data_IF_473315079377
#
_entry.id   IF_473315079377
#
_cell.length_a   1.000
_cell.length_b   1.000
_cell.length_c   1.000
_cell.angle_alpha   90.00
_cell.angle_beta   90.00
_cell.angle_gamma   90.00
#
_symmetry.space_group_name_H-M   'P 1'
#
loop_
_entity.id
_entity.type
_entity.pdbx_description
1 polymer ?
#
# COMPACT_ATOMS: atom_id res chain seq x y z
N UNK A 1 -23.78 -8.60 5.27
CA UNK A 1 -24.03 -7.81 6.38
C UNK A 1 -24.80 -6.76 5.95
N UNK A 2 -25.19 -5.44 5.20
CA UNK A 2 -25.81 -4.78 5.06
C UNK A 2 -27.27 -5.68 4.81
N UNK A 3 -27.38 -6.32 4.01
CA UNK A 3 -28.75 -7.49 3.33
C UNK A 3 -29.55 -7.98 4.12
N UNK A 4 -28.16 -8.86 5.41
CA UNK A 4 -29.41 -9.92 6.22
C UNK A 4 -29.47 -9.28 7.46
N UNK A 5 -29.26 -7.99 7.71
CA UNK A 5 -29.78 -7.11 8.81
C UNK A 5 -31.08 -5.96 8.29
N UNK A 6 -30.98 -5.56 7.69
CA UNK A 6 -31.79 -4.57 7.34
C UNK A 6 -32.91 -4.93 5.81
N UNK A 7 -33.29 -5.82 6.08
CA UNK A 7 -34.76 -6.28 5.18
C UNK A 7 -35.33 -5.16 5.11
N UNK A 8 -35.68 -4.49 3.68
CA UNK A 8 -36.86 -3.69 3.86
C UNK A 8 -36.50 -1.95 3.62
N UNK A 9 -35.27 -1.47 4.11
CA UNK A 9 -35.19 0.03 4.55
C UNK A 9 -35.19 0.48 3.68
N UNK A 10 -35.14 0.45 2.52
CA UNK A 10 -34.52 1.36 1.21
C UNK A 10 -36.23 1.26 0.11
N UNK A 11 -36.41 2.79 0.61
CA UNK A 11 -37.60 2.57 -0.29
C UNK A 11 -37.45 2.93 -2.23
N UNK A 12 -36.45 3.81 -2.17
CA UNK A 12 -35.78 4.00 -3.58
C UNK A 12 -34.78 4.50 -3.77
N UNK A 13 -33.61 3.80 -4.57
CA UNK A 13 -32.06 4.41 -4.86
C UNK A 13 -32.13 5.34 -6.43
N UNK A 14 -32.27 6.44 -6.51
CA UNK A 14 -31.82 7.47 -7.67
C UNK A 14 -30.71 7.32 -8.26
N UNK A 15 -29.91 6.76 -8.97
CA UNK A 15 -28.37 7.06 -9.73
C UNK A 15 -28.88 7.93 -10.98
N UNK A 16 -27.99 9.08 -10.87
CA UNK A 16 -27.95 10.08 -11.19
C UNK A 16 -26.71 10.72 -12.32
N UNK A 17 -26.28 10.81 -13.07
CA UNK A 17 -25.23 11.24 -13.92
C UNK A 17 -24.42 10.28 -13.96
N UNK A 18 -24.97 9.37 -14.09
CA UNK A 18 -23.88 8.00 -13.98
C UNK A 18 -23.21 8.10 -15.45
N UNK A 19 -22.36 7.70 -15.70
CA UNK A 19 -21.26 7.29 -16.54
C UNK A 19 -21.61 6.04 -17.57
N UNK A 20 -21.57 6.55 -19.14
CA UNK A 20 -22.10 4.92 -19.71
C UNK A 20 -21.63 3.79 -19.50
N UNK A 21 -20.26 3.82 -19.14
CA UNK A 21 -19.55 2.80 -18.22
C UNK A 21 -20.56 1.87 -16.92
N UNK A 22 -21.20 2.55 -16.32
CA UNK A 22 -21.97 2.35 -14.74
C UNK A 22 -23.03 0.89 -15.45
N UNK A 23 -23.33 0.88 -16.42
CA UNK A 23 -24.28 -0.20 -16.61
C UNK A 23 -23.72 -1.73 -16.70
N UNK A 24 -22.11 -1.66 -17.31
CA UNK A 24 -21.35 -2.80 -16.95
C UNK A 24 -20.92 -2.80 -15.54
N UNK A 25 -20.15 -2.36 -14.66
CA UNK A 25 -20.06 -2.34 -13.13
C UNK A 25 -21.48 -2.98 -12.57
N UNK A 26 -22.76 -2.44 -12.88
CA UNK A 26 -23.90 -2.67 -12.33
C UNK A 26 -24.01 -4.25 -12.35
N UNK A 27 -23.31 -4.46 -13.82
CA UNK A 27 -24.23 -5.67 -13.98
C UNK A 27 -23.17 -6.84 -13.20
N UNK A 28 -21.83 -6.57 -12.78
CA UNK A 28 -21.02 -7.23 -11.68
C UNK A 28 -21.05 -7.56 -10.82
N UNK A 29 -22.06 -6.18 -10.00
CA UNK A 29 -22.77 -5.80 -8.62
C UNK A 29 -24.09 -6.73 -8.46
N UNK A 30 -24.79 -7.07 -9.31
CA UNK A 30 -26.15 -7.52 -9.78
C UNK A 30 -26.63 -8.89 -8.86
N UNK A 31 -25.35 -10.10 -9.06
CA UNK A 31 -25.74 -11.15 -8.15
C UNK A 31 -25.70 -11.04 -6.84
N UNK A 32 -25.32 -9.40 -6.03
CA UNK A 32 -25.38 -9.65 -4.53
C UNK A 32 -26.40 -8.98 -4.22
N UNK A 33 -27.61 -8.41 -5.25
CA UNK A 33 -28.64 -7.55 -5.28
C UNK A 33 -30.09 -8.58 -4.95
N UNK A 34 -30.81 -8.51 -4.22
CA UNK A 34 -32.26 -9.16 -4.02
C UNK A 34 -33.36 -8.32 -5.14
N UNK A 35 -34.00 -9.07 -5.50
CA UNK A 35 -34.82 -9.09 -6.43
C UNK A 35 -35.74 -7.54 -6.35
N UNK A 36 -36.23 -7.32 -4.84
CA UNK A 36 -36.90 -6.20 -4.38
C UNK A 36 -35.69 -5.25 -4.06
N UNK A 37 -34.49 -4.85 -4.21
CA UNK A 37 -34.02 -3.96 -4.03
C UNK A 37 -33.42 -3.77 -5.27
N UNK A 38 -33.40 -4.82 -6.35
CA UNK A 38 -33.08 -4.31 -8.02
C UNK A 38 -34.41 -3.35 -8.18
N UNK A 39 -35.94 -4.04 -7.69
CA UNK A 39 -36.81 -3.11 -8.41
C UNK A 39 -36.48 -1.69 -7.99
N UNK A 40 -36.02 -1.31 -7.30
CA UNK A 40 -36.16 0.00 -6.17
C UNK A 40 -34.69 0.61 -7.13
N UNK A 41 -34.04 0.21 -7.52
CA UNK A 41 -33.16 0.96 -8.17
C UNK A 41 -33.24 1.44 -9.79
N UNK A 42 -33.06 2.78 -9.61
CA UNK A 42 -33.65 3.96 -10.83
C UNK A 42 -32.24 4.42 -11.34
N UNK A 43 -31.93 4.07 -12.33
CA UNK A 43 -30.59 4.90 -13.25
C UNK A 43 -31.48 5.83 -13.85
N UNK A 44 -31.32 7.02 -14.03
CA UNK A 44 -31.79 8.54 -14.74
C UNK A 44 -30.90 8.79 -15.59
N UNK A 45 -31.45 9.30 -16.86
CA UNK A 45 -30.76 9.82 -17.88
C UNK A 45 -30.54 10.89 -17.83
N UNK A 46 -29.05 11.01 -18.17
CA UNK A 46 -28.31 12.53 -17.79
C UNK A 46 -28.74 13.80 -18.01
N UNK A 47 -30.24 14.05 -18.94
CA UNK A 47 -31.03 15.17 -19.51
C UNK A 47 -32.06 15.35 -18.33
N UNK A 48 -32.68 13.99 -17.83
CA UNK A 48 -33.80 14.03 -17.51
C UNK A 48 -34.18 13.82 -15.77
N UNK A 49 -32.87 14.03 -14.88
CA UNK A 49 -33.06 13.32 -13.82
C UNK A 49 -33.34 14.35 -12.50
N UNK A 50 -33.23 15.51 -12.99
CA UNK A 50 -33.47 16.23 -12.28
C UNK A 50 -35.10 16.52 -11.99
N UNK A 51 -35.93 16.42 -12.92
CA UNK A 51 -37.17 16.40 -12.98
C UNK A 51 -37.63 15.28 -12.12
N UNK A 52 -37.33 14.15 -12.53
CA UNK A 52 -37.85 12.97 -11.72
C UNK A 52 -37.62 13.14 -9.84
N UNK A 53 -36.42 13.59 -9.91
CA UNK A 53 -35.98 13.51 -8.34
C UNK A 53 -36.77 15.10 -7.73
N UNK A 54 -36.99 15.98 -8.47
CA UNK A 54 -38.13 16.99 -8.15
C UNK A 54 -39.58 16.35 -7.53
N UNK A 55 -40.16 15.10 -8.01
CA UNK A 55 -41.48 15.00 -8.43
C UNK A 55 -41.50 13.90 -6.72
N UNK A 56 -40.41 13.60 -6.57
CA UNK A 56 -40.32 12.90 -4.99
C UNK A 56 -40.13 13.86 -3.92
N UNK A 57 -39.12 14.47 -4.36
CA UNK A 57 -38.37 15.35 -2.94
C UNK A 57 -38.70 16.70 -3.14
N UNK A 58 -39.02 17.30 -1.94
CA UNK A 58 -39.70 19.05 -2.21
C UNK A 58 -38.34 19.54 -2.54
N UNK A 59 -38.87 20.53 -3.44
CA UNK A 59 -37.37 21.43 -4.41
C UNK A 59 -36.73 22.38 -2.99
N UNK A 60 -37.45 22.46 -2.01
CA UNK A 60 -37.20 22.95 -0.47
C UNK A 60 -36.23 22.44 0.05
N UNK A 61 -36.20 21.51 0.32
CA UNK A 61 -35.55 20.51 0.94
C UNK A 61 -34.33 19.57 0.00
N UNK A 62 -34.19 20.09 -0.81
CA UNK A 62 -33.62 18.90 -2.42
C UNK A 62 -31.99 20.14 -2.43
N UNK A 63 -30.99 19.64 -1.95
CA UNK A 63 -29.79 20.45 -2.20
C UNK A 63 -29.52 21.19 -3.68
N UNK A 64 -29.11 22.23 -3.90
CA UNK A 64 -29.25 23.01 -5.35
C UNK A 64 -28.04 22.08 -6.41
N UNK A 65 -27.21 21.25 -5.98
CA UNK A 65 -26.27 20.86 -6.74
C UNK A 65 -27.34 19.75 -7.28
N UNK A 66 -28.40 18.77 -6.54
CA UNK A 66 -28.93 17.99 -7.10
C UNK A 66 -30.31 18.97 -7.88
N UNK A 67 -30.48 20.02 -8.34
CA UNK A 67 -31.21 20.90 -8.99
C UNK A 67 -32.45 21.04 -8.02
N UNK A 68 -32.35 21.61 -6.70
CA UNK A 68 -33.24 22.02 -5.94
C UNK A 68 -32.59 23.34 -5.28
N UNK A 69 -33.53 23.48 -4.11
CA UNK A 69 -32.89 25.46 -3.91
C UNK A 69 -32.29 25.51 -2.49
N UNK A 70 -32.62 24.12 -1.92
CA UNK A 70 -31.02 24.24 -0.46
C UNK A 70 -29.73 24.68 -1.32
N UNK A 71 -29.65 25.29 0.00
CA UNK A 71 -28.22 25.54 0.33
C UNK A 71 -27.81 25.70 1.55
N UNK A 72 -26.40 25.60 1.74
CA UNK A 72 -26.09 26.43 2.97
C UNK A 72 -26.00 27.68 3.52
N UNK A 73 -25.77 27.86 4.85
CA UNK A 73 -26.30 29.09 5.46
C UNK A 73 -25.81 30.37 4.55
N UNK A 74 -24.02 29.47 4.29
CA UNK A 74 -23.32 30.19 3.28
C UNK A 74 -23.78 30.67 1.56
N UNK A 75 -24.93 30.37 1.47
CA UNK A 75 -25.08 29.83 0.15
C UNK A 75 -24.78 28.86 -1.09
N UNK A 76 -23.70 27.77 0.03
CA UNK A 76 -22.98 26.56 -1.00
C UNK A 76 -24.17 25.70 -1.31
N UNK A 77 -24.37 25.60 -2.37
CA UNK A 77 -25.27 24.94 -3.44
C UNK A 77 -24.68 23.06 -3.42
N UNK A 78 -23.48 23.19 -2.67
CA UNK A 78 -23.32 21.90 -2.59
C UNK A 78 -23.19 20.66 -1.26
N UNK A 79 -23.71 22.24 -0.39
CA UNK A 79 -24.34 21.49 1.44
C UNK A 79 -23.63 20.66 1.55
N UNK A 80 -22.16 21.66 2.08
CA UNK A 80 -21.32 20.29 2.47
C UNK A 80 -21.32 20.66 4.68
N UNK A 81 -22.35 21.03 4.89
CA UNK A 81 -22.68 20.68 6.21
C UNK A 81 -23.74 19.36 6.42
N UNK A 82 -24.36 19.33 5.19
CA UNK A 82 -24.82 17.73 5.12
C UNK A 82 -24.52 16.53 4.37
N UNK A 83 -23.91 16.84 3.41
CA UNK A 83 -23.11 15.84 2.82
C UNK A 83 -21.75 16.05 3.00
N UNK A 84 -21.03 14.84 3.35
CA UNK A 84 -19.81 15.20 3.43
C UNK A 84 -19.15 14.69 2.17
N UNK A 85 -18.34 15.59 1.44
CA UNK A 85 -17.97 15.34 -0.41
C UNK A 85 -16.44 15.11 -0.10
N UNK A 86 -16.17 13.69 0.23
CA UNK A 86 -14.98 12.92 0.25
C UNK A 86 -13.76 14.08 -0.37
N UNK A 87 -13.04 14.16 0.71
CA UNK A 87 -11.63 15.16 -0.07
C UNK A 87 -10.33 13.91 0.12
N UNK A 88 -9.67 14.31 -0.87
CA UNK A 88 -8.04 13.78 -0.36
C UNK A 88 -7.63 14.04 0.68
N UNK A 89 -8.04 12.82 1.49
CA UNK A 89 -7.11 12.58 3.12
C UNK A 89 -6.16 13.40 3.01
N UNK A 90 -6.05 14.18 4.08
CA UNK A 90 -4.41 14.65 3.99
C UNK A 90 -3.44 14.05 4.67
N UNK A 91 -2.16 13.79 3.81
CA UNK A 91 -1.41 12.55 4.62
C UNK A 91 -0.72 12.40 5.94
N UNK A 92 -0.70 13.99 6.50
CA UNK A 92 -1.34 13.94 8.15
C UNK A 92 -2.10 12.75 9.08
N UNK A 93 -3.22 12.59 8.14
CA UNK A 93 -3.90 11.68 8.66
C UNK A 93 -3.75 10.20 8.55
N UNK A 94 -3.11 9.84 7.69
CA UNK A 94 -2.60 8.41 6.94
C UNK A 94 -2.12 8.27 8.81
N UNK A 95 -2.15 6.89 8.79
CA UNK A 95 -1.37 6.47 9.67
C UNK A 95 -0.05 6.47 9.57
N UNK A 96 0.94 7.40 10.21
CA UNK A 96 1.99 7.69 10.17
C UNK A 96 2.75 6.67 10.64
N UNK A 97 3.55 5.92 9.82
CA UNK A 97 4.24 4.45 9.89
C UNK A 97 5.54 4.96 10.81
N UNK A 98 5.99 6.33 10.89
CA UNK A 98 7.21 6.59 11.75
C UNK A 98 7.56 5.92 12.58
N UNK A 99 6.63 4.36 12.82
CA UNK A 99 7.36 4.04 14.32
C UNK A 99 8.05 2.38 13.49
N UNK A 100 8.01 2.31 12.13
CA UNK A 100 8.39 0.96 11.26
C UNK A 100 9.91 1.67 10.64
N UNK A 101 10.79 0.73 11.55
CA UNK A 101 12.07 0.89 10.62
C UNK A 101 11.99 0.39 9.11
N UNK A 102 12.40 1.37 8.27
CA UNK A 102 12.68 1.13 6.51
C UNK A 102 11.05 1.62 5.79
N UNK A 103 9.95 2.67 6.77
CA UNK A 103 8.85 3.20 6.24
C UNK A 103 9.65 3.78 4.86
N UNK A 104 8.46 4.71 4.21
CA UNK A 104 8.66 5.40 3.04
C UNK A 104 9.42 6.66 3.43
N UNK A 105 8.97 7.06 4.42
CA UNK A 105 9.59 8.42 5.24
C UNK A 105 10.89 8.34 6.23
N UNK A 106 10.97 7.00 6.38
CA UNK A 106 12.45 6.99 6.76
C UNK A 106 13.73 7.38 6.12
N UNK A 107 13.78 8.59 6.14
CA UNK A 107 15.19 9.13 5.66
C UNK A 107 16.80 8.62 6.73
N UNK A 108 16.77 7.93 7.16
CA UNK A 108 18.01 7.08 7.53
C UNK A 108 17.90 6.31 6.53
N UNK A 109 17.61 5.47 5.31
CA UNK A 109 17.65 4.71 4.57
C UNK A 109 18.79 5.05 3.81
N UNK A 110 19.36 4.45 3.04
CA UNK A 110 20.52 4.75 1.84
C UNK A 110 19.48 4.53 0.52
N UNK A 111 19.82 4.97 -0.38
CA UNK A 111 19.08 4.65 -1.93
C UNK A 111 20.08 4.39 -2.98
N UNK A 112 19.39 3.06 -3.91
CA UNK A 112 19.86 2.65 -4.85
C UNK A 112 19.15 2.66 -6.01
N UNK A 113 19.59 2.47 -7.10
CA UNK A 113 19.22 1.62 -8.58
C UNK A 113 19.90 0.52 -9.17
N UNK A 114 19.03 0.17 -8.96
CA UNK A 114 19.27 -1.96 -9.44
C UNK A 114 18.68 -1.75 -11.04
N UNK A 115 19.83 -1.41 -12.63
CA UNK A 115 19.24 -1.69 -13.45
C UNK A 115 18.56 -3.19 -13.63
N UNK A 116 17.46 -2.86 -14.89
CA UNK A 116 16.89 -4.24 -15.76
C UNK A 116 18.20 -4.89 -15.61
N UNK A 117 17.98 -6.21 -15.43
CA UNK A 117 19.16 -7.89 -16.00
C UNK A 117 20.30 -6.99 -14.98
N UNK A 118 20.36 -6.74 -14.41
CA UNK A 118 21.15 -6.24 -13.16
C UNK A 118 21.33 -6.75 -11.49
N UNK A 119 22.43 -7.03 -10.90
CA UNK A 119 22.22 -7.34 -9.86
C UNK A 119 22.66 -6.33 -8.99
N UNK A 120 22.73 -5.71 -7.75
CA UNK A 120 23.25 -5.14 -6.49
C UNK A 120 23.63 -6.22 -5.63
N UNK A 121 25.35 -6.10 -5.53
CA UNK A 121 25.75 -6.78 -4.05
C UNK A 121 26.01 -5.91 -2.87
N UNK A 122 25.56 -5.62 -1.98
CA UNK A 122 26.44 -4.98 -0.77
C UNK A 122 26.51 -6.24 0.11
N UNK A 123 28.37 -5.85 0.33
CA UNK A 123 29.18 -6.93 0.79
C UNK A 123 29.66 -6.49 2.24
N UNK A 124 29.53 -6.88 3.11
CA UNK A 124 29.78 -6.62 5.19
C UNK A 124 30.52 -7.60 5.49
N UNK A 125 31.89 -6.47 5.91
CA UNK A 125 32.50 -7.68 6.56
C UNK A 125 32.54 -8.16 8.22
N UNK A 126 32.01 -8.75 8.51
CA UNK A 126 32.18 -9.40 9.95
C UNK A 126 33.41 -10.02 10.73
N UNK A 127 34.17 -9.11 11.78
CA UNK A 127 35.24 -9.75 11.77
C UNK A 127 34.87 -10.60 13.54
N UNK A 128 33.96 -10.24 14.09
CA UNK A 128 33.60 -10.94 15.15
C UNK A 128 32.73 -12.17 14.56
N UNK A 129 32.68 -14.04 15.44
CA UNK A 129 32.35 -14.41 15.39
C UNK A 129 30.62 -14.16 15.90
N UNK A 130 29.07 -14.35 16.00
CA UNK A 130 27.56 -14.10 16.86
C UNK A 130 27.43 -12.65 16.58
N UNK A 131 28.37 -11.79 16.09
CA UNK A 131 27.51 -10.56 15.15
C UNK A 131 26.47 -10.77 14.51
N UNK A 132 25.47 -10.08 15.09
CA UNK A 132 23.97 -9.74 14.35
C UNK A 132 24.15 -8.84 12.73
N UNK A 133 23.60 -9.31 11.92
CA UNK A 133 23.60 -8.65 10.83
C UNK A 133 22.00 -8.17 10.51
N UNK A 134 21.43 -7.31 10.72
CA UNK A 134 19.77 -6.56 10.82
C UNK A 134 20.08 -5.85 9.35
N UNK A 135 19.27 -6.21 8.23
CA UNK A 135 18.53 -4.88 7.66
C UNK A 135 17.40 -4.67 7.78
N UNK A 136 17.12 -3.78 6.66
CA UNK A 136 15.86 -3.32 6.50
C UNK A 136 15.64 -2.66 5.08
N UNK A 137 14.93 -3.48 4.14
CA UNK A 137 15.05 -2.60 2.71
C UNK A 137 13.30 -2.84 2.14
N UNK A 138 13.40 -1.84 1.61
CA UNK A 138 12.16 -1.59 0.40
C UNK A 138 12.26 -0.66 -1.43
N UNK A 139 12.00 -1.82 -1.96
CA UNK A 139 11.76 -0.85 -3.38
C UNK A 139 10.66 0.51 -3.38
N UNK A 140 10.98 0.85 -4.11
CA UNK A 140 9.59 1.67 -4.58
C UNK A 140 8.37 1.39 -5.35
N UNK A 141 9.02 0.57 -6.54
CA UNK A 141 7.65 -0.54 -7.03
C UNK A 141 8.13 -1.59 -7.16
N UNK A 142 7.11 -2.64 -7.21
CA UNK A 142 7.48 -3.72 -8.07
C UNK A 142 8.28 -4.36 -6.74
N UNK A 143 8.17 -5.76 -6.76
CA UNK A 143 8.94 -6.99 -5.78
C UNK A 143 10.48 -6.58 -6.17
N UNK A 144 11.29 -7.52 -5.73
CA UNK A 144 12.81 -8.03 -5.91
C UNK A 144 13.57 -9.30 -5.55
N UNK A 145 14.32 -10.00 -6.28
CA UNK A 145 14.74 -11.04 -5.22
C UNK A 145 16.03 -10.50 -4.64
N UNK A 146 15.80 -11.53 -3.63
CA UNK A 146 17.12 -11.42 -2.39
C UNK A 146 17.32 -12.39 -1.92
N UNK A 147 18.51 -12.29 -1.61
CA UNK A 147 19.29 -13.55 -0.91
C UNK A 147 20.80 -13.12 -0.38
N UNK A 148 21.17 -14.28 0.57
CA UNK A 148 22.26 -13.56 1.55
C UNK A 148 23.26 -14.86 1.02
N UNK A 149 24.83 -14.36 0.74
CA UNK A 149 25.62 -14.98 0.65
C UNK A 149 26.82 -14.79 1.72
N UNK A 150 28.02 -16.21 1.54
CA UNK A 150 28.76 -15.95 2.47
C UNK A 150 30.31 -16.18 1.88
N UNK A 151 31.30 -15.37 2.43
CA UNK A 151 32.46 -15.71 1.63
C UNK A 151 33.45 -15.73 2.75
N UNK A 152 34.52 -16.43 3.16
CA UNK A 152 36.13 -16.16 4.16
C UNK A 152 36.53 -14.77 3.53
N UNK A 153 36.66 -14.77 2.40
CA UNK A 153 37.95 -13.83 2.00
C UNK A 153 37.66 -13.86 0.81
N UNK A 154 38.17 -12.44 0.06
CA UNK A 154 38.08 -12.06 -1.19
C UNK A 154 37.79 -13.12 -2.40
N UNK A 155 38.73 -13.65 -1.96
CA UNK A 155 39.13 -15.08 -3.41
C UNK A 155 38.35 -16.08 -2.92
N UNK A 156 37.63 -16.27 -1.68
CA UNK A 156 37.08 -17.56 -1.76
C UNK A 156 35.96 -17.63 -2.39
N UNK A 157 35.46 -18.98 -2.39
CA UNK A 157 34.22 -19.12 -3.35
C UNK A 157 32.94 -18.72 -2.55
N UNK A 158 31.95 -18.36 -3.29
CA UNK A 158 30.89 -17.91 -2.38
C UNK A 158 29.92 -19.18 -1.96
N UNK A 159 29.26 -19.10 -0.77
CA UNK A 159 28.59 -20.21 -0.30
C UNK A 159 27.20 -19.64 0.06
N UNK A 160 25.96 -20.16 -0.05
CA UNK A 160 24.78 -19.34 -0.04
C UNK A 160 24.17 -19.86 0.83
N UNK A 161 23.97 -18.86 1.81
CA UNK A 161 23.27 -18.48 3.43
C UNK A 161 21.92 -18.85 3.29
N UNK A 162 21.26 -17.96 2.52
CA UNK A 162 19.56 -17.55 2.38
C UNK A 162 19.51 -17.74 0.52
N UNK A 163 18.54 -18.42 0.32
CA UNK A 163 18.32 -18.74 -1.10
C UNK A 163 18.17 -17.58 -1.50
N UNK A 164 18.18 -17.13 -2.78
CA UNK A 164 17.40 -15.80 -3.74
C UNK A 164 16.14 -16.14 -3.98
N UNK A 165 15.10 -15.50 -3.41
CA UNK A 165 13.74 -15.46 -3.45
C UNK A 165 12.90 -14.27 -3.64
N UNK A 166 11.88 -14.35 -4.09
CA UNK A 166 11.26 -13.05 -4.73
C UNK A 166 10.65 -12.38 -3.19
N UNK A 167 10.56 -11.12 -3.51
CA UNK A 167 10.47 -9.96 -2.01
C UNK A 167 9.49 -8.85 -2.65
N UNK A 168 8.45 -9.20 -2.10
CA UNK A 168 6.95 -8.24 -2.30
C UNK A 168 7.29 -6.81 -1.09
N UNK A 169 8.21 -6.38 -1.68
CA UNK A 169 8.88 -5.11 -0.30
C UNK A 169 8.33 -3.10 -0.56
N UNK A 170 7.19 -3.62 -1.50
CA UNK A 170 7.05 -2.24 -2.12
C UNK A 170 5.99 -1.76 -1.16
N UNK A 171 5.23 -2.50 -0.74
CA UNK A 171 3.93 -2.12 0.31
C UNK A 171 4.84 -1.86 1.64
N UNK A 172 4.94 -3.15 2.16
CA UNK A 172 5.66 -3.65 3.79
C UNK A 172 7.17 -3.74 3.59
N UNK A 173 8.25 -2.72 4.14
CA UNK A 173 9.36 -2.92 4.27
C UNK A 173 9.64 -4.33 4.92
N UNK A 174 11.06 -5.13 4.19
CA UNK A 174 11.61 -6.39 4.38
C UNK A 174 12.37 -6.10 5.40
N UNK A 175 12.44 -6.33 7.00
CA UNK A 175 13.07 -6.52 8.03
C UNK A 175 13.30 -7.59 8.46
N UNK A 176 14.60 -8.23 8.58
CA UNK A 176 15.09 -9.48 9.33
C UNK A 176 16.67 -9.41 10.32
N UNK A 177 17.21 -10.33 10.35
CA UNK A 177 18.37 -10.75 10.69
C UNK A 177 18.75 -11.72 10.53
N UNK A 178 20.02 -11.83 10.66
CA UNK A 178 21.01 -13.22 10.91
C UNK A 178 22.48 -12.82 11.85
N UNK A 179 22.37 -14.06 12.42
CA UNK A 179 23.56 -14.10 13.32
C UNK A 179 25.12 -14.90 12.80
N UNK A 180 25.48 -14.12 12.65
CA UNK A 180 26.77 -14.70 11.60
C UNK A 180 27.87 -15.51 12.36
N UNK A 181 28.01 -17.15 12.25
CA UNK A 181 28.43 -17.98 12.86
C UNK A 181 29.88 -17.85 12.68
N UNK A 182 30.32 -17.29 11.21
CA UNK A 182 31.79 -17.31 10.96
C UNK A 182 31.54 -15.87 10.60
N UNK A 183 33.54 -15.36 11.01
CA UNK A 183 34.17 -14.20 10.75
C UNK A 183 34.17 -14.35 8.98
N UNK A 184 34.36 -13.12 8.37
CA UNK A 184 34.38 -13.28 6.80
C UNK A 184 33.19 -12.09 6.64
N UNK A 185 32.98 -12.15 4.89
CA UNK A 185 32.45 -10.68 4.13
C UNK A 185 31.11 -11.95 4.01
N UNK A 186 29.85 -11.39 4.29
CA UNK A 186 28.31 -11.30 3.99
C UNK A 186 27.93 -10.57 2.41
N UNK A 187 27.30 -11.04 1.90
CA UNK A 187 26.70 -9.83 0.92
C UNK A 187 25.50 -10.33 0.75
N UNK A 188 24.56 -8.83 0.96
CA UNK A 188 22.96 -9.13 0.67
C UNK A 188 23.23 -8.94 -0.76
N UNK A 189 22.47 -9.63 -1.29
CA UNK A 189 22.35 -10.09 -2.72
C UNK A 189 20.67 -9.42 -3.49
N UNK A 190 20.50 -8.26 -3.95
CA UNK A 190 19.44 -7.73 -4.59
C UNK A 190 19.53 -8.09 -6.07
N UNK A 191 18.74 -8.78 -6.59
CA UNK A 191 18.79 -9.29 -8.00
C UNK A 191 17.33 -8.88 -8.10
N UNK A 192 17.74 -8.32 -9.90
CA UNK A 192 17.17 -7.70 -10.93
C UNK A 192 17.05 -8.83 -12.18
N UNK A 193 17.95 -9.22 -12.18
CA UNK A 193 17.93 -10.16 -13.74
C UNK A 193 17.40 -9.92 -14.50
N UNK A 194 16.00 -10.83 -13.83
CA UNK A 194 14.58 -11.87 -14.40
C UNK A 194 13.84 -10.34 -14.82
N UNK A 195 14.23 -8.95 -14.37
CA UNK A 195 13.13 -7.54 -15.63
C UNK A 195 13.90 -7.48 -16.67
N UNK A 196 12.84 -7.40 -17.57
CA UNK A 196 13.35 -6.94 -19.02
C UNK A 196 13.15 -5.35 -19.15
N UNK A 197 12.63 -5.11 -18.55
CA UNK A 197 12.29 -3.29 -18.74
C UNK A 197 12.46 -2.26 -17.74
N UNK A 198 12.52 -3.13 -16.72
CA UNK A 198 11.96 -2.10 -15.34
C UNK A 198 13.32 -1.91 -14.34
N UNK A 199 13.96 -0.91 -14.22
CA UNK A 199 15.18 -0.26 -13.49
C UNK A 199 13.65 -0.74 -11.51
N UNK A 200 14.96 -1.05 -10.78
CA UNK A 200 14.23 -0.55 -9.30
C UNK A 200 14.91 -0.10 -8.66
N UNK A 201 14.01 0.90 -7.88
CA UNK A 201 14.57 1.99 -7.14
C UNK A 201 15.09 1.57 -5.99
N UNK A 202 15.82 0.80 -5.03
CA UNK A 202 16.05 0.39 -3.58
C UNK A 202 16.35 1.35 -2.69
N UNK A 203 15.90 1.43 -1.49
CA UNK A 203 15.86 1.70 -0.20
C UNK A 203 16.49 0.57 0.55
N UNK A 204 17.76 0.68 1.59
CA UNK A 204 17.63 0.11 2.51
C UNK A 204 18.72 0.45 3.63
N UNK A 205 18.72 -0.54 4.54
CA UNK A 205 19.38 0.49 5.67
C UNK A 205 20.01 -0.95 6.49
N UNK A 206 21.25 -1.00 6.84
CA UNK A 206 22.29 -2.19 7.18
C UNK A 206 22.79 -1.83 8.48
N UNK A 207 22.71 -2.80 9.70
CA UNK A 207 23.13 -2.41 10.80
C UNK A 207 23.86 -3.78 11.20
N UNK A 208 24.94 -3.81 11.88
CA UNK A 208 25.27 -4.74 12.78
C UNK A 208 25.89 -4.74 14.38
N UNK A 209 25.32 -5.77 14.88
CA UNK A 209 25.36 -5.86 16.45
C UNK A 209 26.74 -6.75 16.77
N UNK A 210 27.33 -6.44 17.35
CA UNK A 210 28.54 -7.23 18.15
C UNK A 210 27.79 -8.34 19.55
N UNK A 211 28.32 -9.36 19.92
CA UNK A 211 27.82 -9.89 20.60
C UNK A 211 28.66 -9.21 21.69
N UNK A 212 27.64 -9.26 22.87
CA UNK A 212 28.10 -9.14 24.62
C UNK A 212 28.78 -9.50 24.90
N UNK A 213 30.36 -8.89 25.21
CA UNK A 213 31.02 -9.55 25.87
C UNK A 213 30.91 -9.85 26.98
N UNK A 214 30.13 -10.65 27.79
CA UNK A 214 30.60 -10.71 29.40
C UNK A 214 31.73 -11.46 29.79
N UNK A 215 32.27 -9.83 30.31
CA UNK A 215 33.89 -10.00 30.43
C UNK A 215 33.83 -11.40 32.12
N UNK A 216 34.12 -12.41 32.01
CA UNK A 216 34.09 -13.19 32.78
C UNK A 216 35.51 -12.94 33.88
N UNK A 217 34.69 -12.09 34.74
CA UNK A 217 35.70 -11.63 35.77
C UNK A 217 35.92 -12.70 36.51
N UNK A 218 37.02 -13.24 36.30
CA UNK A 218 37.90 -14.47 36.90
C UNK A 218 38.50 -13.44 38.90
N UNK A 219 37.54 -14.19 39.81
CA UNK A 219 38.50 -13.83 40.64
C UNK A 219 38.38 -15.72 41.64
#
# INVERSE_FOLDING_TARGET
MYQDNYPETLKAAYLVNVPSYFSWVFNIFKPFLNAVTLSKIKICKTDEWQDEIKKIVDPKVLPAFLGGLRTDPDGNPKCNTLVNWDSKIDTSFYLKQNMNPGGIDDESMKTTTIQQRSVFQLPVEIKTTGTVLKWVFRTKEYNIRFGLFYKKDKKSRQEEILPVENVDCQVIPEENQFVCEKTGIYILYFDNSYSWMTAKQLFYKIETENPNVIEANNN
#
